data_IF_328442085919
#
_entry.id   IF_328442085919
#
_cell.length_a   1.000
_cell.length_b   1.000
_cell.length_c   1.000
_cell.angle_alpha   90.00
_cell.angle_beta   90.00
_cell.angle_gamma   90.00
#
_symmetry.space_group_name_H-M   'P 1'
#
loop_
_entity.id
_entity.type
_entity.pdbx_description
1 polymer ?
#
# COMPACT_ATOMS: atom_id res chain seq x y z
N UNK A 1 14.49 -2.80 20.44
CA UNK A 1 13.62 -2.37 19.51
C UNK A 1 12.67 -2.92 19.19
N UNK A 2 11.40 -3.00 19.91
CA UNK A 2 10.45 -3.77 19.21
C UNK A 2 9.62 -3.04 18.23
N UNK A 3 8.93 -3.92 17.07
CA UNK A 3 8.51 -3.57 16.35
C UNK A 3 6.72 -4.21 15.93
N UNK A 4 5.98 -3.37 15.86
CA UNK A 4 4.49 -3.44 15.92
C UNK A 4 4.17 -3.29 14.70
N UNK A 5 3.05 -3.98 14.71
CA UNK A 5 2.31 -4.37 13.29
C UNK A 5 0.39 -4.01 13.52
N UNK A 6 0.40 -3.21 12.98
CA UNK A 6 -0.95 -2.42 12.72
C UNK A 6 -1.89 -3.19 11.28
N UNK A 7 -3.36 -3.79 11.90
CA UNK A 7 -3.58 -4.62 10.77
C UNK A 7 -4.67 -3.64 10.37
N UNK A 8 -5.27 -3.09 9.46
CA UNK A 8 -6.57 -2.61 8.87
C UNK A 8 -7.11 -3.80 7.58
N UNK A 9 -8.63 -3.75 7.66
CA UNK A 9 -9.27 -4.45 6.43
C UNK A 9 -10.09 -3.98 5.87
N UNK A 10 -10.14 -3.34 4.49
CA UNK A 10 -10.67 -2.30 3.87
C UNK A 10 -11.33 -3.26 2.90
N UNK A 11 -12.07 -2.31 1.90
CA UNK A 11 -12.44 -2.71 0.69
C UNK A 11 -13.48 -4.17 1.10
N UNK A 12 -14.51 -3.66 0.08
CA UNK A 12 -15.44 -5.07 0.25
C UNK A 12 -14.64 -6.43 -0.03
N UNK A 13 -13.76 -6.86 -0.62
CA UNK A 13 -12.65 -8.21 -0.44
C UNK A 13 -12.25 -8.51 1.03
N UNK A 14 -12.36 -7.62 1.89
CA UNK A 14 -12.04 -7.77 3.42
C UNK A 14 -10.65 -7.99 3.35
N UNK A 15 -9.67 -7.43 2.75
CA UNK A 15 -8.11 -6.92 2.38
C UNK A 15 -7.71 -6.95 3.48
N UNK A 16 -6.45 -7.00 3.94
CA UNK A 16 -5.73 -6.85 5.25
C UNK A 16 -4.56 -5.98 4.64
N UNK A 17 -4.57 -4.87 5.14
CA UNK A 17 -3.95 -3.62 4.71
C UNK A 17 -2.99 -3.35 6.09
N UNK A 18 -1.55 -3.45 6.25
CA UNK A 18 -0.73 -3.64 7.39
C UNK A 18 0.44 -2.14 7.54
N UNK A 19 0.35 -1.72 8.50
CA UNK A 19 1.52 -0.66 9.22
C UNK A 19 2.57 -1.15 9.97
N UNK A 20 3.62 -1.93 9.64
CA UNK A 20 4.62 -1.90 10.38
C UNK A 20 5.08 -0.77 10.89
N UNK A 21 5.86 -0.77 12.29
CA UNK A 21 7.13 0.39 13.10
C UNK A 21 7.36 -0.24 14.22
N UNK A 22 8.18 0.87 14.36
CA UNK A 22 8.86 0.84 15.65
C UNK A 22 8.62 2.04 16.42
N UNK A 23 7.39 2.90 16.09
CA UNK A 23 7.33 3.65 16.96
C UNK A 23 7.68 5.00 16.60
N UNK A 24 8.36 5.08 15.38
CA UNK A 24 8.80 6.17 15.15
C UNK A 24 8.62 6.18 13.22
N UNK A 25 9.39 5.29 12.89
CA UNK A 25 9.43 4.84 11.55
C UNK A 25 8.47 3.80 10.68
N UNK A 26 7.69 3.83 9.65
CA UNK A 26 6.57 2.86 9.41
C UNK A 26 6.83 2.59 7.80
N UNK A 27 6.28 1.23 7.53
CA UNK A 27 6.36 0.68 6.37
C UNK A 27 4.92 0.58 5.83
N UNK A 28 4.20 0.63 4.82
CA UNK A 28 3.01 0.02 4.64
C UNK A 28 2.88 -0.54 3.69
N UNK A 29 1.99 -1.32 3.71
CA UNK A 29 2.02 -3.30 3.32
C UNK A 29 0.57 -3.07 2.41
N UNK A 30 0.51 -3.58 1.56
CA UNK A 30 -0.90 -3.31 0.16
C UNK A 30 -1.85 -2.54 1.21
N UNK A 31 -1.79 -1.35 0.35
CA UNK A 31 -3.02 -0.49 0.83
C UNK A 31 -4.04 -0.49 0.01
N UNK A 32 -5.01 -1.26 0.53
CA UNK A 32 -6.31 -1.20 0.06
C UNK A 32 -7.50 -0.36 0.26
N UNK A 33 -7.03 0.62 0.72
CA UNK A 33 -8.33 1.58 1.47
C UNK A 33 -8.23 2.32 -0.15
N UNK A 34 -9.61 1.86 -0.53
CA UNK A 34 -10.66 2.34 -1.73
C UNK A 34 -11.02 4.03 -1.49
N UNK A 35 -12.10 3.77 -0.66
CA UNK A 35 -13.34 4.68 -0.30
C UNK A 35 -12.22 6.00 0.75
N UNK A 36 -12.94 6.79 0.96
CA UNK A 36 -12.34 7.90 2.02
C UNK A 36 -12.39 7.23 3.10
N UNK A 37 -13.22 7.18 3.61
CA UNK A 37 -13.46 6.59 5.28
C UNK A 37 -12.25 5.94 5.52
N UNK A 38 -11.55 5.07 4.54
CA UNK A 38 -10.70 4.00 4.71
C UNK A 38 -9.41 4.79 4.59
N UNK A 39 -9.26 5.30 3.06
CA UNK A 39 -8.09 6.38 4.00
C UNK A 39 -7.89 6.99 5.04
N UNK A 40 -8.68 7.74 5.20
CA UNK A 40 -8.49 8.22 6.61
C UNK A 40 -8.40 7.75 7.32
N UNK A 41 -8.79 6.70 7.45
CA UNK A 41 -8.40 5.56 8.43
C UNK A 41 -6.73 5.19 9.15
N UNK A 42 -6.24 5.03 7.59
CA UNK A 42 -5.02 4.50 7.72
C UNK A 42 -4.30 5.91 8.12
N UNK A 43 -4.44 7.49 7.01
CA UNK A 43 -3.33 8.67 7.45
C UNK A 43 -3.75 8.79 8.76
N UNK A 44 -4.92 8.97 9.37
CA UNK A 44 -5.09 9.16 10.53
C UNK A 44 -4.16 8.43 11.86
N UNK A 45 -4.25 7.20 11.60
CA UNK A 45 -3.62 6.14 12.43
C UNK A 45 -2.14 6.60 12.09
N UNK A 46 -1.75 6.84 11.54
CA UNK A 46 -0.26 7.57 11.08
C UNK A 46 0.14 8.19 11.92
N UNK A 47 -0.63 9.38 11.57
CA UNK A 47 -0.80 10.92 12.15
C UNK A 47 -0.82 10.73 13.74
N UNK A 48 -1.87 10.29 14.01
CA UNK A 48 -1.85 10.09 15.66
C UNK A 48 -0.97 9.85 16.23
N UNK A 49 -0.30 8.48 16.11
CA UNK A 49 1.09 7.77 16.56
C UNK A 49 2.35 8.60 15.54
N UNK A 50 2.28 9.46 15.54
CA UNK A 50 3.45 10.66 14.94
C UNK A 50 4.34 9.67 14.29
N UNK A 51 4.03 8.94 13.45
CA UNK A 51 5.04 7.55 12.46
C UNK A 51 5.42 8.40 10.83
N UNK A 52 6.46 8.10 10.59
CA UNK A 52 6.98 8.71 9.46
C UNK A 52 7.26 7.61 8.67
N UNK A 53 6.28 7.52 7.30
CA UNK A 53 6.54 6.38 6.73
C UNK A 53 8.00 6.61 5.82
N UNK A 54 8.09 5.74 5.69
CA UNK A 54 9.45 5.49 4.92
C UNK A 54 9.67 4.40 3.43
N UNK A 55 8.58 3.77 3.19
CA UNK A 55 8.22 2.86 2.10
C UNK A 55 6.80 2.60 2.02
N UNK A 56 6.69 2.04 0.77
CA UNK A 56 5.58 1.16 0.79
C UNK A 56 5.49 -0.21 -0.24
N UNK A 57 5.05 -0.78 0.42
CA UNK A 57 5.63 -2.61 -0.17
C UNK A 57 4.37 -2.88 -0.96
N UNK A 58 4.54 -4.03 -1.57
CA UNK A 58 2.98 -4.66 -2.12
C UNK A 58 3.48 -6.73 -2.32
N UNK A 59 3.01 -7.12 -1.44
CA UNK A 59 3.07 -8.47 -1.17
C UNK A 59 3.19 -8.92 -2.44
N UNK A 60 1.61 -8.93 -3.59
CA UNK A 60 1.04 -8.53 -5.17
C UNK A 60 0.52 -8.10 -5.13
N UNK A 61 0.18 -7.64 -6.68
CA UNK A 61 -0.56 -6.65 -7.07
C UNK A 61 -2.02 -6.79 -7.71
N UNK A 62 -2.70 -7.91 -6.77
CA UNK A 62 -4.19 -7.95 -6.46
C UNK A 62 -5.01 -6.53 -6.65
N UNK A 63 -5.89 -6.15 -7.51
CA UNK A 63 -6.82 -5.30 -7.61
C UNK A 63 -7.28 -4.37 -5.79
N UNK A 64 -7.29 -5.39 -5.14
CA UNK A 64 -7.62 -5.45 -3.66
C UNK A 64 -6.68 -4.97 -2.76
N UNK A 65 -5.29 -5.13 -3.23
CA UNK A 65 -4.32 -4.77 -2.35
C UNK A 65 -3.55 -3.38 -2.81
N UNK A 66 -4.06 -2.75 -4.01
CA UNK A 66 -3.47 -1.87 -4.91
C UNK A 66 -4.15 -0.21 -4.46
N UNK A 67 -5.59 -0.97 -4.52
CA UNK A 67 -6.79 0.43 -4.34
C UNK A 67 -6.18 1.50 -3.80
N UNK A 68 -4.97 1.81 -2.68
CA UNK A 68 -4.89 2.72 -2.33
C UNK A 68 -3.73 3.31 -2.45
N UNK A 69 -2.99 2.46 -3.34
CA UNK A 69 -1.43 2.81 -3.63
C UNK A 69 -1.23 4.42 -3.87
N UNK A 70 -1.97 4.91 -5.21
CA UNK A 70 -1.88 6.28 -5.67
C UNK A 70 -2.54 7.65 -4.43
N UNK A 71 -3.19 7.10 -3.43
CA UNK A 71 -3.56 8.02 -2.67
C UNK A 71 -2.23 8.29 -1.70
N UNK A 72 -2.15 6.84 -1.11
CA UNK A 72 -0.50 7.02 0.14
C UNK A 72 0.97 7.59 -1.04
N UNK A 73 1.01 6.79 -1.91
CA UNK A 73 1.71 7.59 -2.76
C UNK A 73 1.97 9.44 -3.35
N UNK A 74 0.35 10.16 -3.16
CA UNK A 74 0.30 11.19 -2.81
C UNK A 74 0.38 11.82 -1.79
N UNK A 75 0.53 11.39 -0.64
CA UNK A 75 0.38 12.04 0.59
C UNK A 75 1.84 12.18 1.17
N UNK A 76 2.59 10.97 0.67
CA UNK A 76 3.88 10.60 0.96
C UNK A 76 5.00 10.65 0.03
N UNK A 77 5.93 11.28 0.53
CA UNK A 77 7.01 10.81 -0.68
C UNK A 77 7.94 9.84 -0.31
N UNK A 78 7.39 8.46 -0.92
CA UNK A 78 8.43 7.34 -0.16
C UNK A 78 9.03 6.35 -1.42
N UNK A 79 9.63 5.51 -1.36
CA UNK A 79 9.77 4.50 -2.21
C UNK A 79 8.75 3.24 -2.61
N UNK A 80 8.34 2.76 -3.62
CA UNK A 80 7.63 2.18 -3.89
C UNK A 80 8.04 0.97 -4.52
N UNK A 81 8.20 -0.15 -3.83
CA UNK A 81 8.46 -1.62 -3.81
C UNK A 81 7.85 -2.48 -4.41
N UNK A 82 8.37 -3.11 -5.55
CA UNK A 82 7.29 -4.15 -5.84
C UNK A 82 8.50 -5.62 -6.50
N UNK A 83 7.66 -6.57 -6.42
CA UNK A 83 8.59 -7.68 -6.75
C UNK A 83 8.21 -7.80 -8.88
N UNK A 84 9.28 -7.88 -9.53
CA UNK A 84 9.42 -8.29 -10.95
C UNK A 84 8.00 -9.17 -11.37
N UNK A 85 7.92 -9.74 -11.05
CA UNK A 85 6.46 -10.90 -11.27
C UNK A 85 5.72 -9.97 -11.74
N UNK A 86 5.41 -9.17 -10.38
CA UNK A 86 3.93 -8.49 -10.21
C UNK A 86 3.53 -6.83 -11.13
N UNK A 87 4.79 -6.36 -11.67
CA UNK A 87 4.60 -5.49 -12.54
C UNK A 87 3.66 -5.58 -14.02
N UNK A 88 3.55 -6.48 -14.19
CA UNK A 88 2.16 -6.28 -15.30
C UNK A 88 1.06 -6.78 -14.68
N UNK A 89 0.99 -7.20 -13.63
CA UNK A 89 -0.32 -7.63 -12.93
C UNK A 89 -0.70 -5.72 -12.94
N UNK A 90 0.48 -5.24 -11.78
CA UNK A 90 -0.19 -3.85 -11.29
C UNK A 90 -0.59 -2.99 -12.46
N UNK A 91 -0.02 -3.34 -13.42
CA UNK A 91 -0.43 -2.57 -14.98
C UNK A 91 -1.16 -2.76 -15.36
N UNK A 92 -1.55 -3.75 -15.30
CA UNK A 92 -3.45 -4.37 -15.64
C UNK A 92 -4.76 -4.13 -14.91
N UNK A 93 -4.23 -3.79 -13.47
CA UNK A 93 -5.44 -3.91 -12.78
C UNK A 93 -6.38 -2.53 -13.27
N UNK A 94 -6.05 -1.23 -13.87
CA UNK A 94 -6.77 -0.14 -14.80
C UNK A 94 -8.06 -0.92 -15.24
N UNK A 95 -7.42 -1.79 -16.00
CA UNK A 95 -8.35 -2.20 -17.25
C UNK A 95 -9.02 -3.42 -16.78
N UNK A 96 -9.63 -3.56 -15.56
CA UNK A 96 -10.49 -4.35 -14.84
C UNK A 96 -10.73 -4.18 -13.82
N UNK A 97 -10.47 -3.19 -12.90
CA UNK A 97 -11.00 -2.98 -11.67
C UNK A 97 -12.21 -2.60 -11.35
N UNK A 98 -12.68 -1.66 -12.81
CA UNK A 98 -14.07 -1.20 -12.95
C UNK A 98 -15.00 -2.48 -12.78
N UNK A 99 -14.66 -3.90 -13.14
CA UNK A 99 -15.32 -5.10 -13.22
C UNK A 99 -15.43 -5.80 -11.90
N UNK A 100 -15.03 -5.43 -11.01
CA UNK A 100 -15.01 -5.37 -9.74
C UNK A 100 -15.52 -4.49 -8.69
N UNK A 101 -16.13 -4.20 -9.52
CA UNK A 101 -16.92 -2.28 -8.69
C UNK A 101 -16.08 -1.48 -8.17
N UNK A 102 -14.93 -1.89 -8.45
CA UNK A 102 -13.85 -0.09 -8.48
C UNK A 102 -13.98 0.71 -9.34
N UNK A 103 -14.96 1.47 -9.59
CA UNK A 103 -15.50 2.54 -10.40
C UNK A 103 -14.47 3.66 -9.49
N UNK A 104 -13.87 4.83 -10.75
CA UNK A 104 -13.00 5.51 -9.99
C UNK A 104 -11.69 5.53 -9.50
N UNK A 105 -11.04 4.32 -9.46
CA UNK A 105 -9.74 3.57 -9.57
C UNK A 105 -8.54 4.24 -9.96
N UNK A 106 -8.08 5.37 -9.07
CA UNK A 106 -7.10 6.13 -10.05
C UNK A 106 -4.99 5.11 -9.80
N UNK A 107 -4.43 4.73 -10.76
CA UNK A 107 -3.61 4.58 -11.29
C UNK A 107 -2.61 4.87 -10.42
N UNK A 108 -1.67 4.23 -9.41
CA UNK A 108 -0.82 4.78 -9.21
C UNK A 108 0.83 5.13 -9.87
N UNK A 109 1.65 5.35 -9.56
CA UNK A 109 2.83 5.93 -10.37
C UNK A 109 3.76 4.54 -10.46
N UNK A 110 5.01 4.93 -11.32
CA UNK A 110 5.39 3.03 -11.82
C UNK A 110 6.14 2.89 -10.32
N UNK A 111 6.44 2.03 -9.86
CA UNK A 111 7.32 1.39 -8.75
C UNK A 111 8.42 2.24 -9.15
N UNK A 112 9.81 2.31 -8.04
CA UNK A 112 10.77 2.77 -8.26
C UNK A 112 12.11 1.84 -7.86
N UNK A 113 11.23 0.54 -6.76
CA UNK A 113 12.27 -0.16 -6.25
C UNK A 113 11.42 -1.76 -6.86
N UNK A 114 12.40 -2.41 -8.00
CA UNK A 114 12.13 -3.70 -8.34
C UNK A 114 12.78 -4.74 -7.71
N UNK A 115 12.21 -5.89 -6.82
CA UNK A 115 12.34 -6.84 -6.16
C UNK A 115 13.15 -7.62 -7.00
N UNK A 116 13.43 -9.16 -6.49
CA UNK A 116 13.53 -10.07 -7.23
C UNK A 116 13.91 -11.48 -6.90
N UNK A 117 13.53 -11.23 -5.45
CA UNK A 117 13.41 -11.95 -4.57
C UNK A 117 15.19 -12.30 -3.71
N UNK A 118 15.18 -13.00 -2.29
CA UNK A 118 16.14 -12.80 -1.44
C UNK A 118 16.76 -11.61 -0.76
N UNK A 119 15.96 -10.35 -1.30
CA UNK A 119 16.57 -8.66 -0.73
C UNK A 119 16.80 -8.82 0.84
N UNK A 120 17.43 -8.25 1.54
CA UNK A 120 16.72 -7.68 2.56
C UNK A 120 16.91 -6.21 2.72
N UNK A 121 15.23 -5.70 3.48
CA UNK A 121 15.48 -3.99 3.22
C UNK A 121 15.59 -3.82 4.55
N UNK A 122 16.35 -2.53 4.87
CA UNK A 122 16.16 -1.93 5.92
C UNK A 122 15.74 -0.27 5.95
N UNK A 123 14.53 -0.26 6.92
CA UNK A 123 13.62 0.97 6.67
C UNK A 123 14.36 1.90 8.27
#
# INVERSE_FOLDING_TARGET
MSVTIQKFTFNPFQENTYVVHDGTNCVIIDPGCFEKHEQEALFSFIDENSLTPTALLLTHAHVDHVLGCAAVLSKYEIDFYIHENDLQTLESVPNYAHTYGFKGYVPSRVPNKILKGGEKLSF
#
